data_IF_989499917169
#
_entry.id   IF_989499917169
#
_cell.length_a   1.000
_cell.length_b   1.000
_cell.length_c   1.000
_cell.angle_alpha   90.00
_cell.angle_beta   90.00
_cell.angle_gamma   90.00
#
_symmetry.space_group_name_H-M   'P 1'
#
loop_
_entity.id
_entity.type
_entity.pdbx_description
1 polymer ?
#
# COMPACT_ATOMS: atom_id res chain seq x y z
N UNK A 1 1.62 9.67 -12.69
CA UNK A 1 1.55 8.44 -12.73
C UNK A 1 0.35 7.62 -12.52
N UNK A 2 -0.71 7.82 -13.55
CA UNK A 2 -2.27 7.38 -13.08
C UNK A 2 -2.27 6.00 -13.43
N UNK A 3 -2.90 5.38 -12.48
CA UNK A 3 -3.43 3.65 -13.24
C UNK A 3 -4.69 3.73 -12.99
N UNK A 4 -5.88 2.83 -14.10
CA UNK A 4 -7.28 3.15 -13.78
C UNK A 4 -7.23 1.65 -14.07
N UNK A 5 -8.36 1.14 -12.87
CA UNK A 5 -8.56 -0.37 -13.40
C UNK A 5 -8.90 -1.32 -12.22
N UNK A 6 -8.69 -3.03 -12.23
CA UNK A 6 -8.38 -3.42 -11.25
C UNK A 6 -7.17 -4.46 -11.47
N UNK A 7 -6.67 -4.45 -10.84
CA UNK A 7 -4.58 -4.75 -11.02
C UNK A 7 -4.50 -6.57 -9.94
N UNK A 8 -3.70 -7.20 -10.59
CA UNK A 8 -3.50 -8.38 -10.07
C UNK A 8 -2.02 -8.21 -10.46
N UNK A 9 -1.32 -8.81 -9.60
CA UNK A 9 0.16 -8.42 -9.82
C UNK A 9 0.51 -9.60 -9.20
N UNK A 10 1.48 -10.88 -9.41
CA UNK A 10 2.20 -12.11 -8.97
C UNK A 10 4.07 -11.60 -9.12
N UNK A 11 4.51 -11.29 -7.89
CA UNK A 11 5.76 -10.99 -7.50
C UNK A 11 5.81 -9.55 -7.00
N UNK A 12 7.24 -9.43 -6.75
CA UNK A 12 7.56 -7.71 -5.83
C UNK A 12 7.47 -6.97 -6.87
N UNK A 13 6.60 -5.73 -6.10
CA UNK A 13 6.29 -4.52 -6.89
C UNK A 13 6.67 -3.50 -6.21
N UNK A 14 7.37 -2.14 -7.06
CA UNK A 14 8.43 -1.19 -6.65
C UNK A 14 7.98 0.01 -7.43
N UNK A 15 7.41 0.95 -6.70
CA UNK A 15 7.32 2.10 -6.71
C UNK A 15 7.83 3.33 -6.07
N UNK A 16 8.87 3.98 -6.96
CA UNK A 16 9.54 5.40 -6.34
C UNK A 16 9.15 6.58 -6.61
N UNK A 17 7.81 6.79 -7.09
CA UNK A 17 7.27 8.15 -7.44
C UNK A 17 5.77 8.08 -6.66
N UNK A 18 5.20 9.10 -6.65
CA UNK A 18 4.11 9.50 -6.83
C UNK A 18 3.02 8.86 -8.02
N UNK A 19 2.49 8.39 -7.20
CA UNK A 19 0.96 7.53 -8.15
C UNK A 19 -0.16 7.52 -7.50
N UNK A 20 -1.20 7.53 -8.22
CA UNK A 20 -2.72 7.74 -7.97
C UNK A 20 -2.98 6.07 -8.64
N UNK A 21 -3.73 5.29 -7.95
CA UNK A 21 -4.36 4.02 -8.38
C UNK A 21 -5.94 4.30 -7.85
N UNK A 22 -6.31 3.74 -9.31
CA UNK A 22 -8.27 3.78 -9.17
C UNK A 22 -8.52 2.27 -9.02
N UNK A 23 -9.48 1.81 -8.34
CA UNK A 23 -10.04 0.33 -8.79
C UNK A 23 -8.94 -0.82 -7.53
N UNK A 24 -9.54 -1.36 -7.63
CA UNK A 24 -9.18 -2.54 -6.28
C UNK A 24 -7.83 -3.25 -7.02
N UNK A 25 -6.99 -3.83 -6.13
CA UNK A 25 -5.74 -4.13 -6.27
C UNK A 25 -5.32 -5.66 -5.49
N UNK A 26 -4.90 -6.28 -6.34
CA UNK A 26 -4.16 -7.86 -5.44
C UNK A 26 -3.35 -7.97 -5.54
N UNK A 27 -2.02 -8.08 -4.51
CA UNK A 27 -0.49 -8.33 -4.60
C UNK A 27 -0.39 -9.48 -4.34
N UNK A 28 0.31 -10.44 -4.77
CA UNK A 28 0.98 -11.58 -4.23
C UNK A 28 2.92 -11.53 -4.18
N UNK A 29 3.07 -11.02 -2.97
CA UNK A 29 4.45 -10.36 -3.14
C UNK A 29 5.19 -9.62 -2.45
N UNK A 30 6.05 -8.88 -2.11
CA UNK A 30 6.68 -7.91 -1.28
C UNK A 30 5.96 -7.10 -1.97
N UNK A 31 5.35 -5.08 -1.61
CA UNK A 31 5.07 -4.07 -1.99
C UNK A 31 6.36 -2.95 -1.18
N UNK A 32 6.85 -2.19 -2.16
CA UNK A 32 7.93 -1.39 -1.73
C UNK A 32 7.64 0.16 -2.62
N UNK A 33 7.33 0.72 -1.49
CA UNK A 33 6.82 2.42 -1.99
C UNK A 33 7.68 3.54 -1.47
N UNK A 34 8.31 4.55 -2.50
CA UNK A 34 8.55 5.24 -1.74
C UNK A 34 7.88 6.53 -2.83
N UNK A 35 7.92 7.95 -2.02
CA UNK A 35 6.86 8.68 -2.63
C UNK A 35 5.51 8.33 -2.13
N UNK A 36 4.83 9.84 -2.73
CA UNK A 36 3.06 9.31 -2.19
C UNK A 36 2.25 8.17 -2.53
N UNK A 37 1.54 8.13 -1.91
CA UNK A 37 0.87 7.25 -2.79
C UNK A 37 -1.17 7.24 -2.25
N UNK A 38 -1.71 7.17 -3.54
CA UNK A 38 -3.27 7.41 -3.07
C UNK A 38 -3.96 6.17 -4.13
N UNK A 39 -4.68 5.74 -3.02
CA UNK A 39 -5.57 4.39 -3.37
C UNK A 39 -7.25 4.82 -3.43
N UNK A 40 -7.52 4.81 -4.40
CA UNK A 40 -9.12 4.87 -4.54
C UNK A 40 -9.45 3.12 -4.63
N UNK A 41 -10.22 2.71 -4.08
CA UNK A 41 -10.27 1.39 -3.88
C UNK A 41 -10.02 0.17 -3.19
N UNK A 42 -10.58 -0.77 -3.17
CA UNK A 42 -9.37 -2.10 -2.23
C UNK A 42 -8.76 -2.77 -2.04
N UNK A 43 -7.65 -2.97 -1.45
CA UNK A 43 -6.29 -3.22 -1.50
C UNK A 43 -5.77 -4.26 -0.82
N UNK A 44 -5.71 -5.72 -1.61
CA UNK A 44 -5.02 -6.85 -0.49
C UNK A 44 -3.58 -7.65 -1.51
N UNK A 45 -2.51 -7.56 -0.18
CA UNK A 45 -1.46 -7.80 -0.19
C UNK A 45 -0.99 -8.95 0.47
N UNK A 46 -0.94 -10.03 -0.01
CA UNK A 46 0.02 -11.12 0.60
C UNK A 46 1.58 -11.18 0.47
N UNK A 47 2.04 -10.91 1.49
CA UNK A 47 3.79 -10.79 1.20
C UNK A 47 4.12 -9.23 2.23
N UNK A 48 4.65 -8.82 2.29
CA UNK A 48 5.14 -7.92 3.49
C UNK A 48 5.39 -6.51 2.48
N UNK A 49 4.52 -5.68 3.33
CA UNK A 49 4.40 -4.15 2.84
C UNK A 49 5.65 -3.01 3.26
N UNK A 50 6.53 -2.11 2.41
CA UNK A 50 7.25 -1.59 2.89
C UNK A 50 7.13 -0.27 2.24
N UNK A 51 6.80 0.79 3.16
CA UNK A 51 6.82 2.14 2.64
C UNK A 51 7.78 3.25 3.63
N UNK A 52 8.67 3.58 2.60
CA UNK A 52 9.74 4.55 3.00
C UNK A 52 10.33 5.41 2.34
N UNK A 53 10.72 6.21 2.57
CA UNK A 53 10.79 7.45 2.37
C UNK A 53 9.92 8.78 2.57
N UNK A 54 9.61 9.98 2.41
CA UNK A 54 9.40 11.36 3.17
C UNK A 54 7.63 10.91 2.06
N UNK A 55 7.13 10.02 1.97
CA UNK A 55 6.01 10.14 1.39
C UNK A 55 4.50 9.58 1.70
N UNK A 56 3.39 10.39 2.26
CA UNK A 56 2.18 10.28 2.45
C UNK A 56 1.35 9.30 1.94
N UNK A 57 0.85 8.07 2.53
CA UNK A 57 0.24 7.11 1.97
C UNK A 57 -1.12 7.44 2.16
N UNK A 58 -2.42 7.64 1.02
CA UNK A 58 -3.55 8.45 1.02
C UNK A 58 -4.28 7.12 0.63
N UNK A 59 -5.41 6.12 1.06
CA UNK A 59 -6.03 5.48 0.85
C UNK A 59 -7.78 5.39 1.09
N UNK A 60 -8.30 5.77 0.14
CA UNK A 60 -10.13 5.76 0.18
C UNK A 60 -10.55 4.17 -0.15
N UNK A 61 -11.01 3.60 0.48
CA UNK A 61 -11.41 1.98 0.51
C UNK A 61 -10.84 1.11 1.91
N UNK A 62 -10.79 -0.20 1.41
CA UNK A 62 -10.30 -1.54 2.24
C UNK A 62 -9.13 -1.94 1.75
N UNK A 63 -8.29 -2.06 3.26
CA UNK A 63 -6.77 -2.37 2.87
C UNK A 63 -6.30 -3.58 4.08
N UNK A 64 -6.44 -4.57 3.46
CA UNK A 64 -5.75 -6.10 3.55
C UNK A 64 -4.64 -6.17 3.68
N UNK A 65 -4.15 -6.46 4.27
CA UNK A 65 -2.28 -7.02 4.71
C UNK A 65 -2.18 -8.16 5.23
N UNK A 66 -1.81 -9.44 4.74
CA UNK A 66 -1.12 -10.91 5.01
C UNK A 66 0.33 -10.70 4.50
N UNK A 67 0.94 -10.58 6.03
CA UNK A 67 2.23 -10.34 6.05
C UNK A 67 2.79 -9.12 6.78
N UNK A 68 3.93 -8.65 6.88
CA UNK A 68 4.56 -7.65 8.00
C UNK A 68 4.50 -6.15 7.27
N UNK A 69 4.46 -5.37 8.17
CA UNK A 69 4.18 -3.73 7.59
C UNK A 69 5.56 -2.85 8.39
N UNK A 70 6.29 -2.28 7.29
CA UNK A 70 7.22 -1.28 7.63
C UNK A 70 6.44 -0.41 7.46
N UNK A 71 6.38 0.87 8.21
CA UNK A 71 5.43 2.25 8.20
C UNK A 71 6.77 3.20 8.43
N UNK A 72 7.53 3.85 7.94
CA UNK A 72 8.27 4.99 8.66
C UNK A 72 7.50 6.14 8.57
N UNK A 73 6.35 6.86 8.24
CA UNK A 73 5.89 7.82 7.89
C UNK A 73 4.11 8.31 8.17
N UNK A 74 3.27 9.16 7.61
CA UNK A 74 2.41 9.39 7.67
C UNK A 74 1.19 8.56 6.83
N UNK A 75 0.14 8.44 7.52
CA UNK A 75 -1.04 7.67 6.79
C UNK A 75 -2.29 7.75 7.40
N UNK A 76 -3.42 7.59 6.14
CA UNK A 76 -4.15 7.89 6.01
C UNK A 76 -5.14 7.23 5.25
N UNK A 77 -5.97 6.52 6.18
CA UNK A 77 -7.04 5.48 5.38
C UNK A 77 -8.60 5.58 5.76
N UNK A 78 -9.29 5.83 5.16
CA UNK A 78 -10.76 6.06 5.04
C UNK A 78 -11.43 4.88 4.65
N UNK A 79 -11.51 4.10 5.45
CA UNK A 79 -11.87 2.43 5.10
C UNK A 79 -11.78 1.82 6.26
N UNK A 80 -11.69 0.28 6.06
CA UNK A 80 -11.53 -0.43 7.00
C UNK A 80 -9.88 -0.91 7.08
N UNK A 81 -9.25 -1.46 7.59
CA UNK A 81 -7.94 -1.92 7.68
C UNK A 81 -7.74 -3.25 8.60
N UNK A 82 -7.36 -4.88 7.71
CA UNK A 82 -7.35 -5.50 7.99
C UNK A 82 -5.56 -5.89 7.93
N UNK A 83 -4.52 -6.15 8.92
CA UNK A 83 -3.42 -6.75 9.26
C UNK A 83 -3.36 -8.12 9.56
N UNK A 84 -3.02 -8.82 9.31
CA UNK A 84 -2.59 -10.19 9.92
C UNK A 84 -0.91 -10.02 10.04
N UNK A 85 -0.06 -9.87 10.64
CA UNK A 85 1.52 -9.97 10.68
C UNK A 85 2.22 -8.81 11.71
N UNK A 86 3.45 -8.67 11.76
CA UNK A 86 3.86 -7.85 12.58
C UNK A 86 3.52 -6.03 12.06
N UNK A 87 3.39 -5.68 12.77
CA UNK A 87 3.43 -4.10 11.97
C UNK A 87 3.83 -2.93 12.88
N UNK A 88 5.31 -2.22 11.99
CA UNK A 88 6.24 -1.54 12.47
C UNK A 88 5.94 -0.39 12.04
N UNK A 89 5.28 0.41 12.89
CA UNK A 89 5.00 1.90 12.64
C UNK A 89 6.33 2.53 13.55
N UNK A 90 6.84 3.75 12.80
CA UNK A 90 7.61 4.58 13.34
C UNK A 90 7.00 5.97 12.71
N UNK A 91 6.14 6.63 13.68
CA UNK A 91 5.54 8.14 13.04
C UNK A 91 6.85 8.96 13.89
N UNK A 92 6.48 10.29 12.68
CA UNK A 92 6.83 11.23 13.55
C UNK A 92 5.43 12.38 13.65
#
# INVERSE_FOLDING_TARGET
NYLKGNWYVKGNWYAKENRYLKGNSYVKGNWYVKGNRYVKGNRYVKGNRYLRGRGNWYVKGNLYVKGNRYVKENRYLKGNWYAKGNRYLRGR
#
